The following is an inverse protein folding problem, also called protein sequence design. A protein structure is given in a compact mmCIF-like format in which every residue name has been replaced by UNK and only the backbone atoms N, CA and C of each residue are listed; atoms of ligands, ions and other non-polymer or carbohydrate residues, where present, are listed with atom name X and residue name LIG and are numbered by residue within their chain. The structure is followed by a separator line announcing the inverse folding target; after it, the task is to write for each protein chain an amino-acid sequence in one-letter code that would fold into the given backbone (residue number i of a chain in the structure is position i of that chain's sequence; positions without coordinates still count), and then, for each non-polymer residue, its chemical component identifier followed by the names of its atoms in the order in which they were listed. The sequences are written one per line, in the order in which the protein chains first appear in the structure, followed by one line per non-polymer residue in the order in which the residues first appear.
data_IF_627209342268
#
_entry.id   IF_627209342268
#
_cell.length_a   1.000
_cell.length_b   1.000
_cell.length_c   1.000
_cell.angle_alpha   90.00
_cell.angle_beta   90.00
_cell.angle_gamma   90.00
#
_symmetry.space_group_name_H-M   'P 1'
#
loop_
_entity.id
_entity.type
_entity.pdbx_description
1 polymer ?
#
# COMPACT_ATOMS: atom_id res chain seq x y z
N UNK A 1 78.60 41.74 20.96
CA UNK A 1 78.44 41.36 19.29
C UNK A 1 78.18 40.03 19.52
N UNK A 2 77.15 39.67 19.28
CA UNK A 2 77.20 37.85 18.18
C UNK A 2 75.58 38.43 18.05
N UNK A 3 75.47 37.75 16.66
CA UNK A 3 74.24 37.23 15.91
C UNK A 3 73.61 36.05 16.53
N UNK A 4 72.07 36.52 16.11
CA UNK A 4 70.76 35.77 15.51
C UNK A 4 71.14 34.89 14.82
N UNK A 5 70.43 33.43 14.82
CA UNK A 5 69.92 32.86 13.53
C UNK A 5 68.15 32.87 14.03
N UNK A 6 68.11 33.73 12.70
CA UNK A 6 66.12 33.49 12.69
C UNK A 6 65.73 32.09 12.16
N UNK A 7 65.04 31.56 12.93
CA UNK A 7 64.23 30.32 12.30
C UNK A 7 63.20 30.86 11.61
N UNK A 8 63.56 30.23 10.29
CA UNK A 8 62.24 30.61 9.40
C UNK A 8 61.26 29.45 9.76
N UNK A 9 59.96 29.13 10.07
CA UNK A 9 58.99 28.38 10.19
C UNK A 9 58.43 28.40 8.88
N UNK A 10 58.31 27.90 7.74
CA UNK A 10 57.47 26.79 7.23
C UNK A 10 56.25 26.93 6.92
N UNK A 11 55.53 27.09 7.31
CA UNK A 11 53.75 27.05 7.19
C UNK A 11 52.95 26.62 6.15
N UNK A 12 53.44 24.77 6.12
CA UNK A 12 52.47 23.75 5.61
C UNK A 12 51.50 23.94 5.60
N UNK A 13 50.93 24.73 4.38
CA UNK A 13 49.60 24.86 4.15
C UNK A 13 48.83 23.42 3.96
N UNK A 14 48.69 22.70 4.64
CA UNK A 14 47.78 21.81 4.24
C UNK A 14 46.70 21.87 3.43
N UNK A 15 45.81 21.20 2.68
CA UNK A 15 45.01 21.76 1.77
C UNK A 15 43.87 21.18 2.57
N UNK A 16 43.00 21.81 3.30
CA UNK A 16 41.66 21.01 3.55
C UNK A 16 40.91 20.40 2.43
N UNK A 17 40.99 19.54 2.24
CA UNK A 17 39.87 18.23 1.44
C UNK A 17 38.80 19.31 2.18
N UNK A 18 38.07 19.54 1.85
CA UNK A 18 36.59 19.61 2.09
C UNK A 18 36.08 18.26 1.69
N UNK A 19 35.90 17.35 3.01
CA UNK A 19 34.61 16.25 2.50
C UNK A 19 33.96 16.94 2.37
N UNK A 20 33.23 16.83 0.51
CA UNK A 20 32.17 16.54 0.25
C UNK A 20 31.11 15.80 0.81
N UNK A 21 30.42 15.89 2.07
CA UNK A 21 29.25 15.07 2.52
C UNK A 21 28.66 14.61 1.42
N UNK A 22 28.79 13.72 1.00
CA UNK A 22 28.27 13.03 -0.16
C UNK A 22 26.83 12.85 0.05
N UNK A 23 25.89 13.58 -0.52
CA UNK A 23 24.64 13.29 0.05
C UNK A 23 23.80 11.71 -0.33
N UNK A 24 23.73 11.37 0.59
CA UNK A 24 22.75 10.31 0.63
C UNK A 24 21.83 10.39 0.39
N UNK A 25 21.27 10.22 -1.06
CA UNK A 25 19.61 10.86 -1.03
C UNK A 25 18.85 9.86 -0.78
N UNK A 26 17.95 10.92 0.04
CA UNK A 26 16.94 9.92 0.99
C UNK A 26 16.54 8.86 0.67
N UNK A 27 15.94 7.66 1.32
CA UNK A 27 15.04 6.64 0.84
C UNK A 27 13.55 7.42 0.65
N UNK A 28 13.13 6.53 -0.48
CA UNK A 28 11.35 6.70 -0.05
C UNK A 28 11.13 8.26 -0.80
N UNK A 29 11.51 8.17 -2.14
CA UNK A 29 11.51 9.72 -2.54
C UNK A 29 10.52 9.84 -3.09
N UNK A 30 9.29 8.51 -3.44
CA UNK A 30 8.03 8.66 -4.44
C UNK A 30 8.80 8.74 -5.75
N UNK A 31 9.48 8.79 -6.34
CA UNK A 31 9.64 9.81 -7.58
C UNK A 31 9.25 8.51 -8.78
N UNK A 32 9.44 7.18 -8.98
CA UNK A 32 8.82 6.42 -10.26
C UNK A 32 8.15 5.76 -10.23
N UNK A 33 6.99 6.11 -8.43
CA UNK A 33 5.61 5.61 -9.04
C UNK A 33 4.93 7.09 -8.95
N UNK A 34 4.88 7.11 -9.82
CA UNK A 34 4.02 8.76 -9.75
C UNK A 34 2.57 8.97 -9.96
N UNK A 35 2.07 9.48 -9.26
CA UNK A 35 0.53 9.83 -9.58
C UNK A 35 -0.50 9.91 -10.67
N UNK A 36 -0.89 8.58 -10.77
CA UNK A 36 -2.01 8.42 -11.58
C UNK A 36 -3.13 9.11 -11.87
N UNK A 37 -3.89 10.54 -12.24
CA UNK A 37 -4.77 10.87 -11.85
C UNK A 37 -5.81 10.75 -12.98
N UNK A 38 -5.14 10.04 -14.36
CA UNK A 38 -5.85 9.74 -15.81
C UNK A 38 -7.01 8.41 -15.16
N UNK A 39 -7.46 8.11 -16.17
CA UNK A 39 -7.69 6.58 -16.23
C UNK A 39 -7.01 5.60 -16.80
N UNK A 40 -5.92 5.87 -17.19
CA UNK A 40 -4.79 5.23 -18.50
C UNK A 40 -4.55 3.34 -17.33
N UNK A 41 -4.47 3.78 -16.32
CA UNK A 41 -4.53 2.58 -15.26
C UNK A 41 -5.66 1.26 -15.04
N UNK A 42 -6.62 2.21 -15.17
CA UNK A 42 -8.09 1.53 -14.72
C UNK A 42 -8.91 0.91 -15.79
N UNK A 43 -8.54 1.44 -16.68
CA UNK A 43 -9.26 1.30 -18.30
C UNK A 43 -8.55 -0.12 -18.83
N UNK A 44 -7.17 -0.73 -18.21
CA UNK A 44 -6.40 -1.74 -19.23
C UNK A 44 -6.57 -3.08 -17.76
N UNK A 45 -7.32 -4.22 -18.56
CA UNK A 45 -6.40 -5.40 -18.11
C UNK A 45 -5.13 -6.26 -18.42
N UNK A 46 -4.33 -5.16 -19.42
CA UNK A 46 -3.27 -5.63 -20.03
C UNK A 46 -2.05 -5.38 -19.16
N UNK A 47 -0.98 -5.39 -19.65
CA UNK A 47 0.49 -5.35 -19.19
C UNK A 47 1.02 -3.99 -19.23
N UNK A 48 0.08 -2.80 -19.91
CA UNK A 48 0.29 -1.76 -20.01
C UNK A 48 -0.08 -0.74 -18.68
N UNK A 49 0.14 0.01 -18.35
CA UNK A 49 0.24 1.00 -16.99
C UNK A 49 1.01 0.55 -15.98
N UNK A 50 1.93 -0.60 -16.34
CA UNK A 50 3.23 -0.75 -14.51
C UNK A 50 4.09 -0.82 -15.22
N UNK A 51 5.09 -0.11 -14.31
CA UNK A 51 6.87 -0.22 -14.99
C UNK A 51 7.07 -1.44 -15.50
N UNK A 52 7.45 -1.46 -16.71
CA UNK A 52 8.38 -2.51 -17.49
C UNK A 52 10.18 -2.80 -16.70
N UNK A 53 10.13 -4.19 -16.87
CA UNK A 53 11.86 -4.47 -16.18
C UNK A 53 12.44 -3.61 -16.19
N UNK A 54 13.12 -3.11 -17.24
CA UNK A 54 14.07 -2.27 -17.25
C UNK A 54 13.77 -1.18 -16.68
N UNK A 55 12.66 -0.60 -16.15
CA UNK A 55 12.54 0.91 -15.45
C UNK A 55 12.21 0.64 -14.29
N UNK A 56 11.85 -0.43 -13.73
CA UNK A 56 11.86 -1.35 -12.36
C UNK A 56 13.73 -1.32 -11.83
N UNK A 57 14.57 -1.80 -12.82
CA UNK A 57 15.87 -2.15 -12.93
C UNK A 57 16.76 -0.59 -12.46
N UNK A 58 16.17 0.27 -13.44
CA UNK A 58 16.41 1.78 -13.08
C UNK A 58 16.36 2.59 -11.83
N UNK A 59 14.96 2.25 -11.29
CA UNK A 59 14.24 2.38 -9.81
C UNK A 59 15.83 2.03 -8.64
N UNK A 60 15.53 0.55 -8.93
CA UNK A 60 16.48 -0.24 -7.93
C UNK A 60 17.55 0.60 -7.87
N UNK A 61 18.42 0.63 -9.04
CA UNK A 61 19.86 1.62 -9.77
C UNK A 61 19.89 2.77 -9.27
N UNK A 62 18.86 3.55 -8.73
CA UNK A 62 18.79 4.66 -8.71
C UNK A 62 18.98 4.83 -6.92
N UNK A 63 18.25 3.97 -6.42
CA UNK A 63 18.41 4.27 -4.98
C UNK A 63 19.72 3.78 -4.21
N UNK A 64 20.36 2.63 -5.08
CA UNK A 64 21.64 1.99 -4.77
C UNK A 64 22.89 2.58 -5.58
N UNK A 65 22.89 3.39 -6.25
CA UNK A 65 23.66 4.27 -6.66
C UNK A 65 24.43 5.37 -5.43
N UNK A 66 23.20 5.95 -4.77
CA UNK A 66 22.97 6.66 -4.14
C UNK A 66 23.46 6.31 -2.49
N UNK A 67 23.07 4.86 -2.63
CA UNK A 67 22.72 4.61 -1.01
C UNK A 67 24.21 3.12 -0.60
N UNK A 68 25.20 3.28 0.34
CA UNK A 68 26.25 1.86 0.04
C UNK A 68 25.54 0.06 -0.11
N UNK A 69 26.41 -0.24 -0.22
CA UNK A 69 26.31 -1.48 -0.86
C UNK A 69 25.48 -2.24 -0.07
N UNK A 70 24.82 -2.15 1.36
CA UNK A 70 24.40 -3.15 2.01
C UNK A 70 22.45 -2.69 2.22
N UNK A 71 21.97 -1.41 1.20
CA UNK A 71 21.25 -1.33 1.26
C UNK A 71 19.86 -2.61 0.51
N UNK A 72 20.88 -3.63 -0.68
CA UNK A 72 20.03 -4.14 -0.67
C UNK A 72 19.45 -5.54 -0.20
N UNK A 73 20.92 -5.65 0.69
CA UNK A 73 20.63 -6.81 1.76
C UNK A 73 19.72 -6.68 2.97
N UNK A 74 19.49 -4.79 3.80
CA UNK A 74 18.66 -4.64 4.18
C UNK A 74 17.14 -5.05 3.98
N UNK A 75 17.02 -4.29 2.84
CA UNK A 75 15.70 -4.12 2.31
C UNK A 75 15.07 -5.99 2.07
N UNK A 76 15.97 -6.49 1.17
CA UNK A 76 15.50 -8.27 0.97
C UNK A 76 15.19 -8.97 2.33
N UNK A 77 16.04 -8.38 3.52
CA UNK A 77 15.92 -9.43 4.63
C UNK A 77 14.48 -8.65 5.34
N UNK A 78 13.79 -7.09 5.02
CA UNK A 78 12.65 -7.07 5.92
C UNK A 78 11.61 -7.65 4.63
N UNK A 79 12.02 -7.79 3.30
CA UNK A 79 11.08 -8.47 2.52
C UNK A 79 10.65 -9.60 2.97
N UNK A 80 11.51 -10.28 3.31
CA UNK A 80 11.08 -11.84 3.45
C UNK A 80 11.55 -12.40 4.67
N UNK A 81 11.36 -11.47 5.81
CA UNK A 81 11.32 -11.21 6.99
C UNK A 81 10.11 -12.32 7.85
N UNK A 82 10.21 -13.60 8.46
CA UNK A 82 9.85 -14.60 8.63
C UNK A 82 9.74 -14.90 10.06
N UNK A 83 8.63 -15.87 10.85
CA UNK A 83 9.20 -16.11 12.11
C UNK A 83 8.41 -17.58 11.85
N UNK A 84 7.50 -18.39 10.79
CA UNK A 84 6.98 -19.33 10.59
C UNK A 84 8.68 -20.36 10.27
N UNK A 85 8.97 -21.02 11.10
CA UNK A 85 9.56 -21.93 10.32
C UNK A 85 9.51 -22.83 9.42
N UNK A 86 8.32 -23.02 8.74
CA UNK A 86 8.41 -23.65 7.29
C UNK A 86 9.34 -22.70 6.15
N UNK A 87 8.56 -21.29 6.30
CA UNK A 87 9.36 -20.22 5.78
C UNK A 87 10.33 -19.39 5.66
N UNK A 88 11.63 -20.19 7.12
CA UNK A 88 12.61 -19.84 7.64
C UNK A 88 13.83 -20.89 6.61
N UNK A 89 12.76 -22.07 6.80
CA UNK A 89 13.48 -23.82 5.96
C UNK A 89 14.04 -22.76 4.59
N UNK A 90 12.13 -23.11 3.92
CA UNK A 90 12.94 -22.63 1.94
C UNK A 90 13.80 -21.01 2.45
N UNK A 91 13.95 -20.20 2.82
CA UNK A 91 14.63 -19.06 2.69
C UNK A 91 16.09 -19.41 3.21
N UNK A 92 16.58 -20.55 4.15
CA UNK A 92 18.10 -21.04 4.11
C UNK A 92 18.43 -22.26 2.59
N UNK A 93 17.66 -22.76 2.21
CA UNK A 93 17.50 -23.23 0.93
C UNK A 93 17.59 -22.40 -0.27
N UNK A 94 17.24 -21.16 -0.39
CA UNK A 94 17.31 -20.28 -1.51
C UNK A 94 18.33 -19.77 -1.37
N UNK A 95 18.92 -19.20 0.46
CA UNK A 95 20.25 -18.54 0.73
C UNK A 95 21.97 -19.68 0.30
N UNK A 96 21.29 -20.87 0.66
CA UNK A 96 22.65 -21.83 -0.32
C UNK A 96 21.96 -21.86 -1.87
N UNK A 97 21.28 -21.61 -2.52
CA UNK A 97 21.65 -21.84 -3.34
C UNK A 97 21.76 -20.48 -4.68
N UNK A 98 21.48 -19.58 -3.54
CA UNK A 98 22.16 -17.95 -4.18
C UNK A 98 23.68 -17.62 -3.52
N UNK A 99 24.40 -18.78 -3.20
CA UNK A 99 25.83 -18.00 -2.99
C UNK A 99 26.46 -17.64 -3.95
N UNK A 100 26.26 -18.45 -4.95
CA UNK A 100 27.51 -18.06 -6.13
C UNK A 100 26.91 -17.19 -7.15
N UNK A 101 25.50 -16.59 -6.88
CA UNK A 101 25.36 -15.75 -7.69
C UNK A 101 25.65 -14.37 -7.76
N UNK A 102 25.91 -13.99 -8.68
CA UNK A 102 26.52 -11.84 -8.97
C UNK A 102 25.82 -11.52 -8.21
N UNK A 103 24.93 -11.41 -7.74
CA UNK A 103 23.78 -10.89 -6.23
C UNK A 103 23.40 -11.87 -5.73
N UNK A 104 23.79 -11.80 -4.94
CA UNK A 104 22.72 -13.02 -3.95
C UNK A 104 21.71 -12.71 -3.08
N UNK A 105 21.81 -11.90 -2.76
CA UNK A 105 20.31 -10.71 -2.01
C UNK A 105 19.03 -10.52 -3.13
N UNK A 106 19.68 -10.37 -3.97
CA UNK A 106 18.32 -10.43 -5.47
C UNK A 106 18.29 -11.48 -5.87
N UNK A 107 18.95 -12.79 -5.98
CA UNK A 107 18.66 -14.28 -6.55
C UNK A 107 17.44 -14.78 -5.03
N UNK A 108 17.78 -14.29 -4.35
CA UNK A 108 17.03 -15.24 -2.74
C UNK A 108 15.81 -14.12 -3.11
N UNK A 109 15.76 -13.36 -3.08
CA UNK A 109 14.57 -12.27 -3.50
C UNK A 109 13.68 -12.70 -4.60
N UNK A 110 14.15 -13.16 -5.70
CA UNK A 110 14.03 -13.73 -6.90
C UNK A 110 13.25 -15.02 -6.63
N UNK A 111 14.33 -15.94 -6.42
CA UNK A 111 13.77 -17.51 -5.77
C UNK A 111 12.55 -17.12 -4.21
N UNK A 112 12.31 -16.03 -3.74
CA UNK A 112 11.23 -16.35 -3.02
C UNK A 112 10.01 -15.92 -3.22
N UNK A 113 9.55 -15.01 -4.21
CA UNK A 113 8.78 -14.76 -5.30
C UNK A 113 8.75 -15.95 -6.41
N UNK A 114 9.43 -16.46 -6.50
CA UNK A 114 9.52 -17.93 -7.92
C UNK A 114 9.40 -16.73 -9.47
N UNK A 115 9.94 -15.77 -9.07
CA UNK A 115 9.55 -14.85 -10.09
C UNK A 115 10.20 -13.28 -9.92
N UNK A 116 11.20 -13.31 -11.06
CA UNK A 116 12.61 -12.47 -11.29
C UNK A 116 11.67 -11.04 -11.76
N UNK A 117 10.50 -10.57 -12.49
CA UNK A 117 9.97 -9.51 -12.60
C UNK A 117 9.24 -8.86 -10.59
N UNK A 118 8.71 -9.86 -10.02
CA UNK A 118 7.96 -9.87 -8.82
C UNK A 118 8.87 -9.29 -7.99
N UNK A 119 9.86 -9.78 -7.62
CA UNK A 119 10.93 -9.93 -6.69
C UNK A 119 11.51 -8.20 -7.25
N UNK A 120 11.80 -8.14 -8.51
CA UNK A 120 12.27 -6.46 -9.08
C UNK A 120 11.23 -5.56 -8.62
N UNK A 121 9.85 -5.63 -8.28
CA UNK A 121 8.84 -4.87 -8.40
C UNK A 121 8.47 -4.29 -6.87
N UNK A 122 8.77 -6.08 -6.30
CA UNK A 122 8.50 -5.57 -4.82
C UNK A 122 9.44 -4.75 -4.21
N UNK A 123 11.03 -4.96 -4.59
CA UNK A 123 11.92 -4.55 -4.21
C UNK A 123 11.93 -2.75 -4.51
N UNK A 124 11.89 -2.62 -6.22
CA UNK A 124 11.16 -1.09 -6.46
C UNK A 124 10.33 -0.39 -5.35
N UNK A 125 9.44 -0.88 -5.53
CA UNK A 125 7.85 -0.78 -4.58
C UNK A 125 8.43 0.20 -3.09
N UNK A 126 9.12 -1.35 -2.69
CA UNK A 126 9.73 -0.75 -0.96
C UNK A 126 10.61 0.45 -1.13
N UNK A 127 11.69 0.69 -2.25
CA UNK A 127 12.46 1.54 -2.38
C UNK A 127 12.35 3.36 -2.31
N UNK A 128 10.85 2.77 -2.96
CA UNK A 128 10.39 4.14 -3.73
C UNK A 128 9.25 4.82 -2.97
N UNK A 129 8.68 4.16 -2.74
CA UNK A 129 7.68 4.13 -1.96
C UNK A 129 7.34 3.74 -0.13
N UNK A 130 8.24 2.99 0.02
CA UNK A 130 8.25 2.13 1.42
C UNK A 130 7.19 1.64 1.68
N UNK A 131 6.87 0.58 0.28
CA UNK A 131 5.53 -0.97 0.78
C UNK A 131 6.08 -1.84 0.82
N UNK A 132 5.59 -2.39 1.82
CA UNK A 132 6.21 -3.67 2.14
C UNK A 132 5.49 -4.78 1.31
N UNK A 133 5.61 -5.48 0.26
CA UNK A 133 4.62 -6.66 0.08
C UNK A 133 5.76 -7.68 -0.02
N UNK A 134 4.63 -8.74 0.77
CA UNK A 134 5.50 -10.35 1.47
C UNK A 134 4.85 -11.40 1.13
N UNK A 135 5.03 -12.95 1.37
CA UNK A 135 3.87 -13.51 1.71
C UNK A 135 3.54 -13.77 3.26
N UNK A 136 2.59 -14.19 3.86
CA UNK A 136 2.07 -14.41 5.06
C UNK A 136 2.89 -15.16 5.88
N UNK A 137 2.45 -15.11 7.10
CA UNK A 137 3.18 -15.83 7.92
C UNK A 137 2.41 -17.70 8.00
N UNK A 138 1.30 -17.30 7.44
CA UNK A 138 0.70 -18.13 7.18
C UNK A 138 0.89 -19.28 5.90
N UNK A 139 1.98 -20.10 6.03
CA UNK A 139 2.51 -20.82 4.86
C UNK A 139 1.58 -21.29 4.24
N UNK A 140 0.61 -22.03 4.56
CA UNK A 140 -0.95 -23.14 3.92
C UNK A 140 -1.23 -21.56 3.04
N UNK A 141 -1.62 -20.76 3.28
CA UNK A 141 -2.54 -19.47 3.00
C UNK A 141 -2.13 -19.82 1.48
N UNK A 142 -2.88 -18.91 0.51
CA UNK A 142 -2.42 -18.94 -1.02
C UNK A 142 -1.58 -17.35 -0.50
N UNK A 143 -0.42 -17.72 -1.48
CA UNK A 143 0.46 -17.08 -1.53
C UNK A 143 0.23 -15.51 -2.86
N UNK A 144 0.89 -14.14 -2.61
CA UNK A 144 0.92 -13.00 -3.57
C UNK A 144 1.43 -13.85 -4.47
N UNK A 145 1.47 -13.48 -5.96
CA UNK A 145 2.30 -13.70 -7.28
C UNK A 145 2.15 -12.40 -7.96
N UNK A 146 3.33 -12.66 -8.75
CA UNK A 146 3.74 -11.22 -9.78
C UNK A 146 2.35 -10.60 -9.99
N UNK A 147 1.13 -11.27 -10.45
CA UNK A 147 0.20 -10.19 -11.19
C UNK A 147 -0.65 -9.70 -9.86
N UNK A 148 -0.91 -10.15 -8.72
CA UNK A 148 -1.01 -9.06 -7.21
C UNK A 148 -0.31 -7.65 -7.36
N UNK A 149 1.24 -7.91 -7.81
CA UNK A 149 2.16 -6.94 -7.16
C UNK A 149 1.94 -5.89 -8.50
N UNK A 150 1.49 -6.52 -9.82
CA UNK A 150 1.15 -5.09 -10.27
C UNK A 150 -0.48 -4.60 -10.30
N UNK A 151 -1.02 -4.97 -9.21
CA UNK A 151 -2.34 -4.50 -9.20
C UNK A 151 -1.87 -3.42 -7.71
N UNK A 152 -1.26 -4.10 -6.87
CA UNK A 152 -0.48 -3.06 -6.10
C UNK A 152 0.34 -1.90 -6.89
N UNK A 153 1.07 -2.06 -7.38
CA UNK A 153 1.46 -0.98 -8.25
C UNK A 153 0.31 0.07 -8.47
N UNK A 154 -0.58 -0.27 -9.49
CA UNK A 154 -1.68 0.28 -9.57
C UNK A 154 -2.24 0.99 -8.67
N UNK A 155 -2.88 0.60 -7.68
CA UNK A 155 -3.36 1.07 -6.64
C UNK A 155 -2.43 2.19 -6.09
N UNK A 156 -1.05 1.69 -5.65
CA UNK A 156 -0.66 3.12 -5.00
C UNK A 156 -0.54 3.76 -5.79
N UNK A 157 -0.34 4.21 -7.35
CA UNK A 157 -0.20 5.12 -8.10
C UNK A 157 -1.26 6.10 -7.88
N UNK A 158 -2.73 5.29 -7.71
CA UNK A 158 -3.71 5.98 -7.54
C UNK A 158 -3.58 6.86 -5.95
N UNK A 159 -2.31 6.62 -5.28
CA UNK A 159 -2.73 7.56 -4.27
C UNK A 159 -1.60 8.59 -4.01
N UNK A 160 -1.39 9.72 -3.81
CA UNK A 160 -0.92 11.38 -4.01
C UNK A 160 0.58 10.77 -3.30
N UNK A 161 1.60 11.37 -3.21
CA UNK A 161 2.54 10.95 -2.85
C UNK A 161 2.72 11.73 -1.61
N UNK A 162 1.96 12.86 -0.69
CA UNK A 162 1.64 13.28 0.17
C UNK A 162 1.31 12.21 1.38
N UNK A 163 0.31 11.67 0.70
CA UNK A 163 -0.55 10.38 1.61
C UNK A 163 0.30 9.46 1.87
N UNK A 164 0.75 9.06 0.70
CA UNK A 164 1.57 8.03 0.90
C UNK A 164 2.89 8.39 2.03
N UNK A 165 3.38 9.04 1.65
CA UNK A 165 4.38 9.87 2.78
C UNK A 165 4.06 9.32 4.45
N UNK A 166 2.57 10.17 4.17
CA UNK A 166 1.71 10.14 5.73
C UNK A 166 1.50 9.34 6.29
N UNK A 167 1.16 8.35 5.50
CA UNK A 167 0.38 6.74 5.82
C UNK A 167 1.88 6.01 6.76
N UNK A 168 2.98 6.45 5.74
CA UNK A 168 4.14 5.68 6.67
C UNK A 168 4.50 6.46 7.74
N UNK A 169 4.28 7.44 8.27
CA UNK A 169 4.77 7.93 9.51
C UNK A 169 4.22 7.18 10.51
N UNK A 170 4.99 7.01 11.81
CA UNK A 170 4.74 6.27 13.04
C UNK A 170 5.60 6.81 14.20
N UNK A 171 5.19 7.54 15.33
CA UNK A 171 5.87 8.39 16.41
C UNK A 171 6.37 7.09 17.39
N UNK A 172 6.96 6.07 17.43
CA UNK A 172 7.05 5.13 19.00
C UNK A 172 7.14 6.11 19.91
N UNK A 173 5.99 5.40 20.77
CA UNK A 173 6.53 5.66 22.51
C UNK A 173 7.35 5.01 23.14
N UNK A 174 8.54 5.14 23.47
CA UNK A 174 10.12 4.77 23.40
C UNK A 174 9.92 4.23 25.09
N UNK A 175 8.82 4.22 25.68
CA UNK A 175 8.71 3.72 27.49
C UNK A 175 6.78 2.69 26.90
N UNK A 176 6.67 2.29 25.81
CA UNK A 176 5.23 1.79 25.40
C UNK A 176 4.52 0.76 26.85
N UNK A 177 5.64 0.01 27.17
CA UNK A 177 5.43 -1.01 28.02
C UNK A 177 5.43 -0.35 29.34
N UNK A 178 6.27 0.41 29.98
CA UNK A 178 6.04 1.44 30.93
C UNK A 178 4.70 2.28 31.06
N UNK A 179 4.07 2.09 29.87
CA UNK A 179 2.51 3.37 30.13
C UNK A 179 1.34 2.32 30.15
N UNK A 180 1.37 1.39 29.72
CA UNK A 180 0.17 -0.44 29.65
C UNK A 180 0.75 -0.61 31.20
N UNK A 181 2.06 -0.80 31.65
CA UNK A 181 1.93 -1.65 33.05
C UNK A 181 1.09 -0.99 34.14
N UNK A 182 0.80 0.76 33.95
CA UNK A 182 -0.51 1.34 34.86
C UNK A 182 -2.02 1.20 34.20
N UNK A 183 -1.70 0.58 33.23
CA UNK A 183 -3.79 0.49 33.20
C UNK A 183 -3.80 -0.43 33.91
N UNK A 184 -5.52 -1.02 33.43
CA UNK A 184 -6.03 -2.12 33.97
C UNK A 184 -6.24 -2.91 32.97
N UNK A 185 -6.33 -4.58 33.93
CA UNK A 185 -6.06 -5.37 32.71
C UNK A 185 -6.65 -5.82 31.71
N UNK A 186 -8.02 -5.42 31.97
CA UNK A 186 -9.09 -5.60 30.20
C UNK A 186 -8.57 -5.14 28.80
N UNK A 187 -7.75 -3.60 29.95
CA UNK A 187 -7.30 -2.47 28.85
C UNK A 187 -5.96 -3.20 28.35
N UNK A 188 -5.26 -3.67 29.12
CA UNK A 188 -3.96 -3.83 29.02
C UNK A 188 -4.28 -5.78 27.70
N UNK A 189 -5.35 -6.55 28.02
CA UNK A 189 -5.20 -7.61 27.54
C UNK A 189 -5.92 -7.39 25.81
N UNK A 190 -6.81 -6.48 26.15
CA UNK A 190 -7.30 -5.95 24.69
C UNK A 190 -6.31 -4.89 23.54
N UNK A 191 -5.45 -4.22 24.59
CA UNK A 191 -4.02 -4.07 23.45
C UNK A 191 -2.97 -4.84 23.24
N UNK A 192 -3.26 -6.25 23.95
CA UNK A 192 -2.39 -7.27 23.30
C UNK A 192 -2.86 -8.05 22.54
N UNK A 193 -4.15 -8.52 22.50
CA UNK A 193 -4.96 -8.73 21.80
C UNK A 193 -4.98 -8.60 20.39
N UNK A 194 -5.25 -7.26 20.44
CA UNK A 194 -5.39 -6.41 19.15
C UNK A 194 -3.87 -6.19 18.34
N UNK A 195 -2.77 -6.52 18.93
CA UNK A 195 -1.16 -6.59 18.63
C UNK A 195 -0.46 -7.69 18.95
N UNK A 196 -0.84 -8.55 18.56
CA UNK A 196 -0.26 -10.06 19.37
C UNK A 196 1.45 -10.19 18.70
N UNK A 197 1.73 -9.51 17.72
CA UNK A 197 2.69 -9.95 17.06
C UNK A 197 3.61 -7.94 16.91
N UNK A 198 3.06 -7.09 17.40
CA UNK A 198 3.09 -5.68 17.03
C UNK A 198 4.45 -4.97 17.58
N UNK A 199 4.08 -5.42 18.79
CA UNK A 199 4.80 -4.72 20.05
C UNK A 199 6.88 -4.92 19.91
N UNK A 200 6.92 -5.63 19.18
CA UNK A 200 8.82 -5.59 19.39
C UNK A 200 9.47 -5.39 18.08
N UNK A 201 8.25 -4.66 17.04
CA UNK A 201 9.26 -4.72 15.78
C UNK A 201 7.82 -3.93 14.81
N UNK A 202 7.82 -2.39 14.66
CA UNK A 202 8.01 -1.83 13.31
C UNK A 202 8.22 -0.88 13.61
N UNK A 203 8.42 0.06 14.36
CA UNK A 203 8.77 1.50 13.77
C UNK A 203 10.13 1.75 13.87
N UNK A 204 10.90 2.23 12.52
CA UNK A 204 12.12 2.45 11.82
C UNK A 204 12.73 3.35 12.65
N UNK A 205 14.05 4.05 12.70
CA UNK A 205 14.68 4.80 13.29
C UNK A 205 14.13 6.30 12.89
N UNK A 206 13.40 6.18 11.94
CA UNK A 206 13.04 7.54 10.95
C UNK A 206 11.58 8.04 11.74
N UNK A 207 11.09 7.18 13.14
CA UNK A 207 9.75 7.74 13.83
C UNK A 207 8.47 7.43 11.77
N UNK A 208 8.58 6.27 11.65
CA UNK A 208 7.76 5.76 10.73
C UNK A 208 7.52 4.09 10.64
N UNK A 209 6.45 3.60 9.79
CA UNK A 209 6.15 2.31 10.00
C UNK A 209 5.82 2.66 8.50
N UNK A 210 6.44 1.15 7.99
CA UNK A 210 5.91 0.87 6.18
C UNK A 210 4.90 0.59 6.21
N UNK A 211 4.14 0.70 5.11
CA UNK A 211 2.85 0.65 4.50
C UNK A 211 3.25 -1.33 4.16
N UNK A 212 2.06 -2.11 4.81
CA UNK A 212 2.45 -3.67 4.55
C UNK A 212 1.24 -4.26 4.24
N UNK A 213 1.18 -5.07 2.82
CA UNK A 213 0.27 -5.84 2.31
C UNK A 213 0.94 -7.45 2.47
N UNK A 214 -0.01 -7.94 3.02
CA UNK A 214 0.31 -9.61 3.21
C UNK A 214 -1.02 -10.24 2.93
N UNK A 215 -0.91 -11.88 2.46
CA UNK A 215 -1.86 -12.96 2.18
C UNK A 215 -2.31 -13.02 3.55
N UNK A 216 -3.52 -13.45 3.89
CA UNK A 216 -4.01 -14.31 5.12
C UNK A 216 -5.11 -14.51 4.72
N UNK A 217 -5.52 -15.16 6.23
CA UNK A 217 -7.04 -15.89 6.82
C UNK A 217 -7.81 -14.70 7.06
N UNK A 218 -8.89 -14.06 6.34
CA UNK A 218 -9.29 -12.75 7.27
C UNK A 218 -10.50 -13.59 8.11
N UNK A 219 -11.01 -12.17 8.96
CA UNK A 219 -11.51 -13.15 9.98
C UNK A 219 -12.58 -13.71 9.71
N UNK A 220 -12.95 -15.09 9.67
CA UNK A 220 -13.66 -16.62 9.31
C UNK A 220 -13.59 -16.76 8.10
N UNK A 221 -12.45 -16.58 7.11
CA UNK A 221 -12.42 -16.44 5.70
C UNK A 221 -13.24 -15.58 5.14
N UNK A 222 -14.13 -14.94 5.92
CA UNK A 222 -15.16 -14.18 4.93
C UNK A 222 -14.97 -12.65 4.66
N UNK A 223 -13.80 -12.16 5.12
CA UNK A 223 -13.65 -10.76 4.37
C UNK A 223 -12.56 -10.49 3.58
N UNK A 224 -12.57 -9.52 2.26
CA UNK A 224 -11.91 -9.73 1.58
C UNK A 224 -10.45 -9.54 2.00
N UNK A 225 -10.56 -8.36 2.83
CA UNK A 225 -9.68 -7.51 2.99
C UNK A 225 -9.46 -7.30 4.75
N UNK A 226 -8.40 -6.67 6.07
CA UNK A 226 -8.75 -6.66 6.41
C UNK A 226 -7.46 -5.31 7.04
N UNK A 227 -8.06 -4.21 7.50
CA UNK A 227 -6.84 -3.14 8.36
C UNK A 227 -6.61 -3.16 9.86
N UNK A 228 -6.22 -3.63 10.77
CA UNK A 228 -6.27 -3.65 11.77
C UNK A 228 -6.05 -1.91 12.52
N UNK A 229 -6.70 -1.75 13.28
CA UNK A 229 -6.45 -0.14 13.64
C UNK A 229 -5.17 0.44 14.45
N UNK A 230 -4.36 1.30 13.53
CA UNK A 230 -3.09 1.22 14.09
C UNK A 230 -1.71 0.83 13.18
N UNK A 231 -2.24 -0.73 12.64
CA UNK A 231 -1.31 -1.10 11.75
C UNK A 231 -1.29 -0.58 10.54
N UNK A 232 0.07 -0.06 9.92
CA UNK A 232 -0.05 0.22 9.00
C UNK A 232 0.31 -1.45 8.06
N UNK A 233 -0.84 -2.65 8.25
CA UNK A 233 -1.31 -3.91 7.60
C UNK A 233 -2.15 -4.12 7.23
N UNK A 234 -2.16 -4.21 5.76
CA UNK A 234 -3.34 -4.74 5.21
C UNK A 234 -3.36 -5.99 5.01
N UNK A 235 -3.96 -7.29 5.48
CA UNK A 235 -4.58 -8.35 5.18
C UNK A 235 -5.27 -8.75 4.12
N UNK A 236 -4.64 -9.54 3.27
CA UNK A 236 -5.80 -10.08 1.80
C UNK A 236 -5.94 -10.98 2.09
N UNK A 237 -7.35 -11.65 1.76
CA UNK A 237 -7.80 -13.49 1.75
C UNK A 237 -7.79 -13.39 -0.28
N UNK A 238 -6.68 -13.87 -0.61
CA UNK A 238 -6.59 -13.98 -1.62
C UNK A 238 -6.87 -14.82 -2.28
N UNK A 239 -8.14 -15.89 -1.90
CA UNK A 239 -8.92 -16.36 -2.85
C UNK A 239 -10.15 -15.02 -2.83
N UNK A 240 -10.44 -14.30 -2.09
CA UNK A 240 -12.03 -13.72 -2.38
C UNK A 240 -11.03 -12.56 -3.03
N UNK A 241 -9.91 -11.84 -2.72
CA UNK A 241 -9.38 -10.77 -3.66
C UNK A 241 -9.13 -11.12 -4.81
N UNK A 242 -9.04 -12.43 -5.27
CA UNK A 242 -8.91 -12.89 -6.54
C UNK A 242 -10.00 -13.10 -7.34
N UNK A 243 -11.04 -13.64 -6.50
CA UNK A 243 -12.24 -13.37 -7.04
C UNK A 243 -13.00 -11.69 -7.83
N UNK A 244 -12.39 -10.86 -7.41
CA UNK A 244 -11.92 -9.67 -8.04
C UNK A 244 -11.16 -9.50 -9.51
N UNK A 245 -10.61 -10.71 -9.36
CA UNK A 245 -9.80 -10.33 -10.61
C UNK A 245 -10.51 -11.67 -12.28
N UNK A 246 -11.32 -12.93 -11.22
CA UNK A 246 -11.06 -13.87 -11.62
C UNK A 246 -11.13 -14.20 -13.08
N UNK A 247 -10.48 -15.09 -13.77
CA UNK A 247 -10.11 -15.44 -15.48
C UNK A 247 -11.14 -15.61 -15.98
N UNK A 248 -12.26 -15.50 -15.92
CA UNK A 248 -13.68 -14.93 -16.35
C UNK A 248 -13.63 -13.62 -16.32
N UNK A 249 -14.03 -12.76 -17.08
CA UNK A 249 -14.87 -11.89 -17.80
C UNK A 249 -15.81 -11.65 -16.50
N UNK A 250 -16.26 -10.10 -15.69
CA UNK A 250 -17.53 -10.92 -15.35
C UNK A 250 -18.43 -10.23 -15.84
N UNK A 251 -19.64 -11.31 -15.45
CA UNK A 251 -21.04 -11.33 -16.41
C UNK A 251 -22.01 -11.12 -16.07
N UNK A 252 -23.00 -9.61 -16.29
CA UNK A 252 -23.76 -9.31 -16.47
C UNK A 252 -24.94 -9.87 -17.44
N UNK A 253 -26.15 -9.88 -17.74
CA UNK A 253 -27.11 -9.99 -18.68
C UNK A 253 -26.38 -9.28 -19.77
N UNK A 254 -26.14 -10.61 -21.05
CA UNK A 254 -25.55 -10.34 -22.11
C UNK A 254 -24.17 -9.69 -22.55
N UNK A 255 -23.49 -9.49 -21.34
CA UNK A 255 -22.30 -8.38 -21.55
C UNK A 255 -21.13 -9.31 -20.60
N UNK A 256 -19.81 -8.97 -20.76
CA UNK A 256 -18.61 -9.21 -19.98
C UNK A 256 -17.64 -8.02 -20.04
N UNK A 257 -17.19 -7.80 -18.71
CA UNK A 257 -16.31 -7.12 -18.04
C UNK A 257 -15.04 -7.25 -18.23
N UNK A 258 -13.88 -6.07 -18.84
CA UNK A 258 -12.86 -6.02 -19.32
C UNK A 258 -12.08 -4.74 -18.10
N UNK A 259 -12.56 -5.16 -16.71
CA UNK A 259 -11.89 -4.13 -15.99
C UNK A 259 -11.19 -5.44 -14.74
N UNK A 260 -10.25 -3.96 -14.17
CA UNK A 260 -9.61 -5.11 -12.86
C UNK A 260 -10.30 -4.60 -11.51
N UNK A 261 -11.33 -5.29 -10.96
CA UNK A 261 -11.86 -4.78 -9.52
C UNK A 261 -11.18 -5.13 -8.40
N UNK A 262 -10.26 -5.69 -8.22
CA UNK A 262 -8.73 -5.74 -7.22
C UNK A 262 -8.80 -3.98 -6.52
N UNK A 263 -8.49 -3.08 -7.58
CA UNK A 263 -7.71 -1.23 -7.26
C UNK A 263 -9.15 -1.22 -6.93
N UNK A 264 -10.31 -1.20 -6.43
CA UNK A 264 -11.51 -0.77 -5.56
C UNK A 264 -10.76 -0.94 -4.23
N UNK A 265 -10.98 -2.59 -3.91
CA UNK A 265 -10.65 -3.12 -2.87
C UNK A 265 -9.55 -2.41 -1.96
N UNK A 266 -8.04 -2.58 -2.85
CA UNK A 266 -7.24 -1.79 -2.11
C UNK A 266 -6.80 -0.61 -2.19
N UNK A 267 -8.01 0.68 -2.99
CA UNK A 267 -7.40 1.79 -2.77
C UNK A 267 -8.47 2.01 -1.46
N UNK A 268 -9.69 1.53 -1.24
CA UNK A 268 -10.32 1.42 -0.16
C UNK A 268 -9.58 1.03 1.83
N UNK A 269 -8.86 -0.03 1.55
CA UNK A 269 -8.35 -0.39 2.45
C UNK A 269 -7.02 0.11 2.88
N UNK A 270 -6.74 0.95 2.11
CA UNK A 270 -5.75 1.89 1.93
C UNK A 270 -6.22 3.82 2.54
N UNK A 271 -7.40 3.46 2.04
CA UNK A 271 -8.24 4.57 3.23
C UNK A 271 -8.39 4.62 4.26
N UNK A 272 -8.53 3.30 4.44
CA UNK A 272 -8.64 3.20 5.91
C UNK A 272 -7.23 3.35 7.15
N UNK A 273 -6.55 3.40 5.68
CA UNK A 273 -5.19 3.72 6.47
C UNK A 273 -4.60 5.38 6.45
N UNK A 274 -5.24 5.66 5.89
CA UNK A 274 -5.44 7.43 5.78
C UNK A 274 -5.98 7.67 6.83
N UNK A 275 -7.20 7.55 7.16
CA UNK A 275 -8.42 7.91 7.88
C UNK A 275 -7.50 7.76 9.42
N UNK A 276 -6.75 6.87 9.04
CA UNK A 276 -5.92 6.90 11.11
C UNK A 276 -4.62 8.12 11.00
N UNK A 277 -3.99 8.60 9.71
CA UNK A 277 -2.95 9.43 9.79
C UNK A 277 -3.42 10.86 9.81
N UNK A 278 -4.44 11.26 9.18
CA UNK A 278 -4.76 12.57 8.53
C UNK A 278 -4.38 13.73 9.28
N UNK A 279 -4.97 13.58 10.59
CA UNK A 279 -4.33 14.59 11.59
C UNK A 279 -3.15 15.06 12.38
N UNK A 280 -2.58 13.56 11.72
CA UNK A 280 -1.28 13.87 12.71
C UNK A 280 0.07 14.91 12.08
N UNK A 281 0.34 15.46 12.68
CA UNK A 281 1.19 16.61 12.50
C UNK A 281 2.95 16.41 12.69
N UNK A 282 3.16 15.05 12.94
CA UNK A 282 4.52 14.89 13.38
C UNK A 282 5.46 14.58 14.58
N UNK A 283 5.05 15.98 15.53
CA UNK A 283 5.36 15.81 16.90
C UNK A 283 4.77 15.83 18.18
N UNK A 284 3.51 15.09 18.15
CA UNK A 284 3.33 14.73 19.57
C UNK A 284 3.55 13.38 19.53
N UNK A 285 3.58 12.68 20.82
CA UNK A 285 4.29 11.64 21.54
C UNK A 285 2.75 10.88 21.74
N UNK A 286 2.69 9.79 21.26
CA UNK A 286 1.77 8.93 20.46
C UNK A 286 1.19 7.75 21.54
N UNK A 287 0.45 8.29 22.51
CA UNK A 287 -0.37 6.61 22.81
C UNK A 287 -1.97 7.06 22.99
N UNK A 288 -2.35 7.80 22.21
CA UNK A 288 -4.06 8.15 22.54
C UNK A 288 -4.57 8.52 21.27
N UNK A 289 -4.07 8.09 20.14
CA UNK A 289 -4.53 9.06 18.96
C UNK A 289 -5.03 7.84 17.96
N UNK A 290 -5.26 6.32 18.73
CA UNK A 290 -5.70 5.56 17.51
C UNK A 290 -7.47 5.27 18.00
N UNK A 291 -7.92 6.05 18.90
CA UNK A 291 -9.76 6.28 18.71
C UNK A 291 -9.95 7.56 18.46
N UNK A 292 -9.29 9.03 18.43
CA UNK A 292 -9.99 10.01 18.74
C UNK A 292 -9.42 11.38 18.08
N UNK A 293 -8.47 11.22 16.95
CA UNK A 293 -8.46 12.07 15.87
C UNK A 293 -8.45 11.28 14.53
N UNK A 294 -8.95 10.78 13.83
CA UNK A 294 -9.24 10.15 12.77
C UNK A 294 -10.47 11.24 11.79
N UNK A 295 -10.00 11.40 10.43
CA UNK A 295 -11.24 11.60 10.03
C UNK A 295 -12.50 11.50 10.59
N UNK A 296 -12.93 9.95 10.18
CA UNK A 296 -14.02 9.51 10.68
C UNK A 296 -14.39 9.55 11.96
N UNK A 297 -13.49 10.34 12.44
CA UNK A 297 -14.19 10.64 14.20
C UNK A 297 -13.68 12.24 14.37
N UNK A 298 -13.54 13.13 13.52
CA UNK A 298 -14.01 14.76 13.97
C UNK A 298 -15.18 15.39 13.76
N UNK A 299 -15.15 15.92 15.10
CA UNK A 299 -17.00 16.23 15.04
C UNK A 299 -17.20 17.21 13.52
N UNK A 300 -16.53 17.97 12.72
CA UNK A 300 -16.86 18.37 11.62
C UNK A 300 -16.86 17.39 10.75
N UNK A 301 -15.86 16.78 10.06
CA UNK A 301 -15.76 15.92 9.51
C UNK A 301 -16.78 14.13 9.32
N UNK A 302 -17.23 14.16 10.38
CA UNK A 302 -18.33 12.66 10.85
C UNK A 302 -19.53 13.66 10.16
N UNK A 303 -19.87 14.76 10.11
CA UNK A 303 -21.11 14.68 9.69
C UNK A 303 -21.47 14.93 8.22
N UNK A 304 -20.40 15.82 7.88
CA UNK A 304 -19.77 15.60 6.01
C UNK A 304 -19.85 14.49 5.72
N UNK A 305 -19.46 12.99 6.25
CA UNK A 305 -18.99 11.92 6.04
C UNK A 305 -20.59 11.58 5.62
N UNK A 306 -21.01 11.43 7.13
CA UNK A 306 -22.25 10.81 7.54
C UNK A 306 -24.04 11.39 6.52
N UNK A 307 -23.63 12.33 6.30
CA UNK A 307 -24.32 13.29 5.47
C UNK A 307 -23.96 13.05 3.75
N UNK A 308 -23.18 12.64 3.59
CA UNK A 308 -22.61 12.03 2.13
C UNK A 308 -23.61 11.03 1.50
N UNK A 309 -23.74 10.78 0.50
CA UNK A 309 -24.38 9.84 -0.25
C UNK A 309 -23.26 9.00 -1.16
N UNK A 310 -23.01 7.56 -0.59
CA UNK A 310 -22.18 6.67 -2.21
C UNK A 310 -22.52 6.95 -2.98
N UNK A 311 -22.21 6.86 -4.24
CA UNK A 311 -22.33 6.83 -5.71
C UNK A 311 -22.58 5.69 -5.67
N UNK A 312 -23.53 5.42 -6.33
CA UNK A 312 -23.54 3.69 -7.21
C UNK A 312 -22.66 3.79 -8.30
N UNK A 313 -21.72 2.73 -7.61
CA UNK A 313 -20.95 1.94 -8.23
C UNK A 313 -21.77 1.59 -9.88
N UNK A 314 -21.19 1.68 -10.93
CA UNK A 314 -21.54 1.31 -12.17
C UNK A 314 -22.23 -0.14 -12.12
N UNK A 315 -23.46 0.09 -12.03
CA UNK A 315 -24.66 -1.26 -11.29
C UNK A 315 -24.03 -2.63 -11.56
N UNK A 316 -23.73 -2.70 -13.23
CA UNK A 316 -23.92 -4.17 -14.13
C UNK A 316 -22.61 -4.75 -13.49
N UNK A 317 -21.08 -3.76 -13.08
CA UNK A 317 -19.67 -4.51 -12.75
C UNK A 317 -20.06 -5.39 -11.62
N UNK A 318 -20.40 -4.91 -10.71
CA UNK A 318 -20.50 -4.91 -9.29
C UNK A 318 -21.44 -6.55 -8.56
N UNK A 319 -22.50 -7.03 -9.23
CA UNK A 319 -23.17 -8.06 -8.62
C UNK A 319 -22.33 -8.71 -8.12
N UNK A 320 -21.38 -9.25 -8.40
CA UNK A 320 -20.20 -10.61 -8.06
C UNK A 320 -19.72 -10.24 -7.09
N UNK A 321 -19.84 -9.26 -6.59
CA UNK A 321 -18.99 -8.75 -5.30
C UNK A 321 -19.71 -9.01 -3.78
N UNK A 322 -19.84 -9.63 -2.92
CA UNK A 322 -20.60 -9.35 -1.75
C UNK A 322 -20.43 -8.20 -1.10
N UNK A 323 -18.88 -7.22 -1.25
CA UNK A 323 -18.66 -5.82 -0.71
C UNK A 323 -19.10 -5.04 -1.19
N UNK A 324 -19.43 -4.71 -2.54
CA UNK A 324 -19.69 -4.05 -3.82
C UNK A 324 -21.18 -3.85 -4.14
N UNK A 325 -21.88 -5.07 -3.49
CA UNK A 325 -23.41 -4.90 -3.64
C UNK A 325 -23.58 -4.25 -2.06
N UNK A 326 -23.09 -4.86 -1.16
CA UNK A 326 -23.06 -4.02 0.17
C UNK A 326 -23.27 -2.70 -0.11
N UNK A 327 -22.26 -2.10 -0.37
CA UNK A 327 -22.06 -0.47 -0.93
C UNK A 327 -23.37 0.26 -1.81
N UNK A 328 -23.67 -0.81 -3.05
CA UNK A 328 -24.86 -0.94 -3.62
C UNK A 328 -26.15 -0.43 -2.63
N UNK A 329 -26.69 -1.32 -2.48
CA UNK A 329 -27.33 -1.86 -1.02
C UNK A 329 -27.43 -1.26 0.47
N UNK A 330 -26.49 0.02 0.64
CA UNK A 330 -26.66 0.78 1.45
C UNK A 330 -26.14 0.22 2.68
N UNK A 331 -25.36 -1.25 2.95
CA UNK A 331 -24.99 -1.47 4.24
C UNK A 331 -23.56 -0.86 4.50
N UNK A 332 -23.00 -0.39 3.41
CA UNK A 332 -21.74 0.62 4.16
C UNK A 332 -22.17 1.85 4.43
N UNK A 333 -23.14 2.14 4.90
CA UNK A 333 -23.50 3.33 5.60
C UNK A 333 -23.99 3.15 7.04
N UNK A 334 -23.69 1.91 7.49
CA UNK A 334 -24.10 2.06 8.46
C UNK A 334 -22.24 2.23 9.53
N UNK A 335 -21.06 2.40 8.77
CA UNK A 335 -20.16 2.83 9.72
C UNK A 335 -19.18 3.62 9.59
N UNK A 336 -19.33 4.76 9.93
CA UNK A 336 -18.40 6.29 9.68
C UNK A 336 -17.30 5.69 8.81
N UNK A 337 -16.46 4.86 9.07
CA UNK A 337 -15.29 4.68 8.99
C UNK A 337 -14.99 3.69 7.60
N UNK A 338 -15.97 3.09 7.20
CA UNK A 338 -16.69 2.04 5.87
C UNK A 338 -16.66 3.49 5.00
N UNK A 339 -17.46 3.90 5.46
CA UNK A 339 -18.22 5.06 4.46
C UNK A 339 -17.23 6.06 3.96
N UNK A 340 -16.46 6.54 4.80
CA UNK A 340 -15.22 7.73 4.08
C UNK A 340 -13.80 6.84 3.55
N UNK A 341 -13.54 5.75 3.52
CA UNK A 341 -12.76 4.45 3.05
C UNK A 341 -13.74 4.15 1.51
N UNK A 342 -15.16 4.03 1.63
CA UNK A 342 -15.38 3.85 0.23
C UNK A 342 -15.80 5.64 -0.56
N UNK A 343 -15.71 6.95 -0.11
CA UNK A 343 -15.81 7.92 -0.45
C UNK A 343 -14.76 8.21 -0.94
N UNK A 344 -13.49 8.12 -0.02
CA UNK A 344 -11.99 8.33 -0.95
C UNK A 344 -11.69 6.95 -2.43
N UNK A 345 -12.88 6.22 -2.14
CA UNK A 345 -12.16 5.06 -3.44
C UNK A 345 -12.90 5.66 -4.35
N UNK A 346 -14.20 5.84 -4.51
CA UNK A 346 -15.16 6.98 -5.03
C UNK A 346 -14.53 7.82 -5.94
N UNK A 347 -14.20 8.58 -4.97
CA UNK A 347 -13.08 10.22 -5.64
C UNK A 347 -12.19 9.82 -6.42
N UNK A 348 -11.02 8.25 -6.08
CA UNK A 348 -10.22 8.17 -7.13
C UNK A 348 -10.72 7.93 -8.02
N UNK A 349 -11.79 6.60 -8.41
CA UNK A 349 -12.09 5.65 -8.73
C UNK A 349 -13.36 5.95 -9.75
N UNK A 350 -14.47 6.97 -9.36
CA UNK A 350 -15.93 7.24 -10.04
C UNK A 350 -16.13 8.32 -9.57
N UNK A 351 -14.56 9.46 -9.87
CA UNK A 351 -15.30 11.18 -9.40
C UNK A 351 -16.74 11.96 -9.87
N UNK A 352 -16.76 11.66 -11.22
CA UNK A 352 -17.97 12.10 -11.49
C UNK A 352 -19.14 11.69 -11.08
N UNK A 353 -19.51 10.56 -10.77
CA UNK A 353 -20.82 9.84 -10.16
C UNK A 353 -20.45 10.42 -8.56
N UNK A 354 -19.87 10.78 -7.89
CA UNK A 354 -19.43 10.97 -6.88
C UNK A 354 -19.71 12.18 -6.46
N UNK A 355 -19.59 13.02 -7.39
CA UNK A 355 -19.70 14.74 -7.91
C UNK A 355 -21.29 14.83 -7.69
N UNK A 356 -21.79 13.74 -8.36
CA UNK A 356 -23.22 13.86 -9.09
C UNK A 356 -23.93 13.63 -7.51
N UNK A 357 -23.94 12.17 -6.99
CA UNK A 357 -24.41 11.90 -6.28
C UNK A 357 -24.32 12.69 -4.12
N UNK A 358 -23.01 13.31 -4.27
CA UNK A 358 -22.98 13.92 -2.88
C UNK A 358 -21.55 15.31 -3.30
N UNK A 359 -22.14 16.26 -3.99
CA UNK A 359 -21.76 17.34 -4.35
C UNK A 359 -20.56 17.86 -3.01
N UNK A 360 -20.88 17.99 -1.78
CA UNK A 360 -20.40 18.73 -1.06
C UNK A 360 -19.42 17.75 -0.34
N UNK A 361 -19.40 16.47 -0.48
CA UNK A 361 -18.81 15.62 -0.09
C UNK A 361 -17.20 15.59 -1.13
N UNK A 362 -17.67 15.67 -2.35
CA UNK A 362 -16.73 15.32 -3.20
C UNK A 362 -15.90 16.90 -3.25
N UNK A 363 -16.41 18.36 -2.87
CA UNK A 363 -15.64 19.25 -2.97
C UNK A 363 -14.61 19.22 -1.69
N UNK A 364 -15.15 18.38 -0.74
CA UNK A 364 -14.58 18.67 0.73
C UNK A 364 -13.31 17.48 0.16
N UNK A 365 -13.53 16.39 -0.07
CA UNK A 365 -12.58 15.27 -0.56
C UNK A 365 -11.78 16.18 -1.31
N UNK A 366 -11.84 16.68 -2.48
CA UNK A 366 -11.08 17.38 -3.37
C UNK A 366 -9.88 18.43 -2.65
N UNK A 367 -10.82 19.06 -2.03
CA UNK A 367 -10.25 20.71 -1.40
C UNK A 367 -9.60 20.49 0.06
N UNK A 368 -9.58 19.66 0.66
CA UNK A 368 -9.43 19.06 2.29
C UNK A 368 -8.60 18.33 2.19
N UNK A 369 -8.95 17.07 1.53
CA UNK A 369 -8.42 15.60 1.57
C UNK A 369 -7.46 15.81 0.64
N UNK A 370 -7.61 15.47 -0.50
CA UNK A 370 -6.81 15.57 -1.70
C UNK A 370 -5.98 16.80 -2.24
N UNK A 371 -6.17 18.24 -1.39
CA UNK A 371 -5.15 19.39 -1.74
C UNK A 371 -5.48 19.74 -2.88
N UNK A 372 -6.73 19.36 -4.17
CA UNK A 372 -7.23 19.93 -5.34
C UNK A 372 -7.09 19.17 -6.40
N UNK A 373 -6.41 17.73 -5.83
CA UNK A 373 -6.38 16.76 -6.98
C UNK A 373 -7.57 16.47 -7.28
N UNK A 374 -7.57 16.31 -9.13
CA UNK A 374 -9.31 15.97 -9.28
C UNK A 374 -9.07 14.70 -9.90
N UNK A 375 -9.51 13.68 -10.29
CA UNK A 375 -9.07 12.13 -11.26
C UNK A 375 -10.05 11.99 -12.43
N UNK A 376 -9.48 11.20 -13.45
CA UNK A 376 -10.78 10.96 -14.10
C UNK A 376 -10.72 9.40 -13.29
N UNK A 377 -11.53 8.82 -13.51
CA UNK A 377 -11.95 7.21 -13.06
C UNK A 377 -12.39 6.72 -13.81
N UNK A 378 -13.02 5.14 -13.49
CA UNK A 378 -13.76 4.16 -14.63
C UNK A 378 -14.46 4.41 -15.31
N UNK A 379 -15.59 5.86 -15.21
CA UNK A 379 -16.38 6.75 -16.09
C UNK A 379 -16.22 7.25 -16.97
N UNK A 380 -14.43 7.64 -17.07
CA UNK A 380 -14.49 8.26 -18.23
C UNK A 380 -13.33 7.27 -19.42
N UNK A 381 -13.73 5.71 -18.69
CA UNK A 381 -12.98 5.32 -19.83
C UNK A 381 -13.75 4.70 -20.88
N UNK A 382 -13.24 4.09 -22.16
CA UNK A 382 -13.81 4.51 -23.88
C UNK A 382 -14.76 3.22 -23.54
N UNK A 383 -16.21 3.40 -23.88
CA UNK A 383 -16.92 2.06 -24.04
C UNK A 383 -16.79 1.71 -25.31
N UNK A 384 -16.92 0.39 -25.69
CA UNK A 384 -17.49 -0.43 -24.52
C UNK A 384 -15.95 -1.28 -23.40
N UNK A 385 -16.20 -0.98 -22.64
CA UNK A 385 -15.14 -1.44 -21.70
C UNK A 385 -15.86 -3.08 -21.03
N UNK A 386 -16.48 -3.47 -21.77
CA UNK A 386 -17.36 -4.75 -22.03
C UNK A 386 -17.49 -5.51 -23.69
N UNK A 387 -17.59 -6.64 -23.87
CA UNK A 387 -17.60 -7.58 -24.42
C UNK A 387 -18.89 -8.14 -24.94
N UNK A 388 -19.42 -8.45 -26.15
CA UNK A 388 -20.74 -9.22 -25.54
C UNK A 388 -20.58 -10.73 -25.44
N UNK A 389 -21.11 -11.49 -24.67
CA UNK A 389 -21.15 -12.98 -24.92
C UNK A 389 -21.18 -13.34 -26.13
N UNK A 390 -20.56 -14.65 -26.57
CA UNK A 390 -20.81 -15.31 -27.50
C UNK A 390 -21.70 -16.33 -26.85
N UNK A 391 -22.12 -16.61 -28.31
CA UNK A 391 -23.07 -17.98 -27.99
C UNK A 391 -23.07 -19.07 -26.88
N UNK A 392 -21.81 -19.60 -26.50
CA UNK A 392 -21.71 -20.89 -26.00
C UNK A 392 -21.62 -19.85 -25.04
N UNK A 393 -21.13 -18.97 -24.22
CA UNK A 393 -21.13 -17.88 -22.79
C UNK A 393 -22.25 -17.42 -22.35
N UNK A 394 -22.58 -17.00 -23.14
CA UNK A 394 -25.07 -16.80 -23.77
C UNK A 394 -24.84 -17.85 -22.68
N UNK A 395 -25.17 -19.08 -23.21
CA UNK A 395 -25.76 -20.38 -23.25
C UNK A 395 -25.73 -21.03 -21.46
N UNK A 396 -24.50 -20.97 -21.47
CA UNK A 396 -23.90 -21.04 -20.05
C UNK A 396 -24.24 -19.93 -18.71
N UNK A 397 -24.36 -19.01 -19.42
CA UNK A 397 -25.31 -17.60 -18.13
C UNK A 397 -26.52 -18.37 -17.93
N UNK A 398 -27.06 -18.42 -18.76
CA UNK A 398 -28.63 -18.61 -18.90
C UNK A 398 -28.95 -19.75 -18.02
N UNK A 399 -28.08 -20.78 -18.15
CA UNK A 399 -28.17 -22.15 -16.89
C UNK A 399 -27.52 -22.01 -15.54
N UNK A 400 -26.93 -21.25 -15.63
CA UNK A 400 -26.39 -20.93 -14.23
C UNK A 400 -27.63 -19.95 -13.24
N UNK A 401 -28.90 -19.36 -14.24
CA UNK A 401 -30.05 -18.40 -13.56
C UNK A 401 -29.42 -17.16 -13.04
N UNK A 402 -28.45 -16.83 -14.26
CA UNK A 402 -27.94 -15.03 -14.40
C UNK A 402 -27.61 -14.46 -15.58
#
# INVERSE_FOLDING_TARGET
MSIYPVVFLLLISTPFSAVNAAFNTALFQNKFFPLSTDNALLCTTSNHGFLSVPELIKTIAFYEQANPVELRKLAVSVLTDHSNTEHLEDLQDYKEDCKEAVSSDLCLLESYWDNKEAALRALALFYDTKTIIKHGENYKARRFNKDHLRVFEKALRKIPTFMRKNISKAKPIRELDQVIKDMNSVMQELIQDAFPEDFATSIWGDDTHPLTFVPGVGFQSQVVAQVYNGQNLIIFTVKAFDKAKDDKLYRDIDLKYLVDFRIPIIVHEIAHTIDNFHFWNGDDALYFFYRYRKISNDNKTVKLINDAKLALWPSKWFEAFEYLWEVNDGRYDGQTQEKLAELVAQYILIPERLKQSTPNAYAWLRDDVFKGIEYKGYDSCSKPIVKSLNLWEHSIAKVLGR
#
